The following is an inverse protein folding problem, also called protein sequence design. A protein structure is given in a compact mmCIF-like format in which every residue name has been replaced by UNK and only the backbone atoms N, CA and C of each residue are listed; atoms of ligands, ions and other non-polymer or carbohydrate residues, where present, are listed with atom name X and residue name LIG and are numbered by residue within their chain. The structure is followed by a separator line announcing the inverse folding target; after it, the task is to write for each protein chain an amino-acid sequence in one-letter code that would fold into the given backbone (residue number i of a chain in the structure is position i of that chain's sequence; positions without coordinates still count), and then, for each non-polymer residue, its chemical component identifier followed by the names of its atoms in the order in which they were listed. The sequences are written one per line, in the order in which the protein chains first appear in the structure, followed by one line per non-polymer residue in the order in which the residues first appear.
data_IF_487917495433
#
_entry.id   IF_487917495433
#
_cell.length_a   1.000
_cell.length_b   1.000
_cell.length_c   1.000
_cell.angle_alpha   90.00
_cell.angle_beta   90.00
_cell.angle_gamma   90.00
#
_symmetry.space_group_name_H-M   'P 1'
#
loop_
_entity.id
_entity.type
_entity.pdbx_description
1 polymer ?
#
# COMPACT_ATOMS: atom_id res chain seq x y z
N UNK A 1 -27.83 -18.64 3.76
CA UNK A 1 -27.41 -17.22 5.07
C UNK A 1 -27.38 -16.13 4.54
N UNK A 2 -27.54 -15.14 4.88
CA UNK A 2 -26.78 -13.78 4.81
C UNK A 2 -25.60 -13.42 5.34
N UNK A 3 -24.01 -14.33 4.72
CA UNK A 3 -23.24 -13.96 5.34
C UNK A 3 -22.68 -12.24 5.32
N UNK A 4 -22.92 -12.02 6.18
CA UNK A 4 -22.63 -10.12 6.17
C UNK A 4 -21.47 -10.35 6.75
N UNK A 5 -20.52 -9.89 5.57
CA UNK A 5 -18.91 -9.71 5.52
C UNK A 5 -18.76 -8.76 5.71
N UNK A 6 -19.37 -7.64 6.41
CA UNK A 6 -18.88 -6.69 6.82
C UNK A 6 -20.30 -5.56 7.73
N UNK A 7 -18.89 -5.05 8.85
CA UNK A 7 -20.46 -4.16 9.79
C UNK A 7 -21.37 -2.93 8.64
N UNK A 8 -20.43 -2.08 8.18
CA UNK A 8 -21.23 -1.60 7.00
C UNK A 8 -20.78 -2.10 5.33
N UNK A 9 -21.67 -2.19 4.76
CA UNK A 9 -21.84 -3.39 3.54
C UNK A 9 -22.55 -2.24 2.62
N UNK A 10 -22.22 -1.68 1.39
CA UNK A 10 -22.41 -1.11 0.39
C UNK A 10 -22.38 -2.07 -0.90
N UNK A 11 -23.30 -2.36 -1.62
CA UNK A 11 -23.72 -2.98 -2.77
C UNK A 11 -23.13 -2.30 -4.00
N UNK A 12 -23.31 -1.06 -3.78
CA UNK A 12 -23.09 -0.07 -4.51
C UNK A 12 -21.97 1.29 -4.21
N UNK A 13 -21.41 2.21 -4.67
CA UNK A 13 -20.87 3.62 -4.36
C UNK A 13 -21.19 3.74 -2.36
N UNK A 14 -19.91 4.32 -1.73
CA UNK A 14 -20.51 4.45 -0.50
C UNK A 14 -19.42 6.06 0.12
N UNK A 15 -19.95 6.85 0.67
CA UNK A 15 -19.09 8.48 0.79
C UNK A 15 -19.18 7.88 2.16
N UNK A 16 -17.59 8.01 2.86
CA UNK A 16 -17.63 8.24 4.17
C UNK A 16 -17.61 9.84 4.25
N UNK A 17 -17.57 10.77 4.91
CA UNK A 17 -17.64 11.68 5.22
C UNK A 17 -18.23 12.43 7.00
N UNK A 18 -17.66 13.89 7.29
CA UNK A 18 -18.10 14.92 8.36
C UNK A 18 -17.27 14.53 9.09
N UNK A 19 -17.21 14.91 10.44
CA UNK A 19 -16.19 15.27 11.48
C UNK A 19 -16.01 14.54 12.57
N UNK A 20 -16.80 13.82 12.67
CA UNK A 20 -17.08 12.26 14.07
C UNK A 20 -16.19 11.37 13.57
N UNK A 21 -16.29 10.54 15.41
CA UNK A 21 -15.69 9.68 15.16
C UNK A 21 -16.37 8.42 14.78
N UNK A 22 -16.34 7.63 14.24
CA UNK A 22 -17.05 6.44 13.99
C UNK A 22 -16.40 5.05 14.89
N UNK A 23 -16.18 4.34 15.49
CA UNK A 23 -15.60 3.18 15.84
C UNK A 23 -16.15 1.90 15.66
N UNK A 24 -16.13 0.92 15.00
CA UNK A 24 -16.22 -0.26 14.17
C UNK A 24 -15.25 -1.34 14.86
N UNK A 25 -16.24 -2.47 15.56
CA UNK A 25 -15.58 -3.55 15.62
C UNK A 25 -15.96 -4.84 14.51
N UNK A 26 -15.55 -5.76 14.16
CA UNK A 26 -16.03 -6.60 13.37
C UNK A 26 -15.43 -8.27 13.27
N UNK A 27 -16.05 -9.35 13.60
CA UNK A 27 -15.50 -10.73 12.92
C UNK A 27 -15.38 -11.01 12.08
N UNK A 28 -15.73 -9.83 10.70
CA UNK A 28 -14.83 -9.91 9.31
C UNK A 28 -14.74 -8.31 8.54
N UNK A 29 -15.04 -8.39 7.67
CA UNK A 29 -14.21 -7.19 7.04
C UNK A 29 -15.03 -5.92 7.91
N UNK A 30 -14.43 -4.81 8.36
CA UNK A 30 -14.66 -3.63 9.02
C UNK A 30 -16.11 -2.53 8.17
N UNK A 31 -15.90 -1.78 6.89
CA UNK A 31 -16.76 -1.55 5.91
C UNK A 31 -16.55 -2.22 4.61
N UNK A 32 -17.05 -3.15 4.20
CA UNK A 32 -16.82 -3.06 2.50
C UNK A 32 -17.81 -2.29 1.44
N UNK A 33 -17.57 -1.99 0.47
CA UNK A 33 -18.31 -1.21 -0.73
C UNK A 33 -17.83 -1.92 -2.27
N UNK A 34 -18.83 -2.65 -3.04
CA UNK A 34 -18.78 -3.73 -3.87
C UNK A 34 -18.69 -2.35 -5.33
N UNK A 35 -18.46 -0.85 -5.10
CA UNK A 35 -18.12 -0.27 -6.30
C UNK A 35 -17.24 0.78 -5.94
N UNK A 36 -17.10 1.95 -5.90
CA UNK A 36 -16.62 2.92 -5.47
C UNK A 36 -16.93 3.51 -3.86
N UNK A 37 -15.38 3.73 -3.24
CA UNK A 37 -15.72 3.83 -1.74
C UNK A 37 -14.76 5.88 -2.14
N UNK A 38 -15.50 6.47 -1.34
CA UNK A 38 -15.09 7.68 -1.40
C UNK A 38 -14.82 7.60 0.40
N UNK A 39 -13.75 8.77 0.78
CA UNK A 39 -13.57 9.38 1.95
C UNK A 39 -13.36 11.15 1.95
N UNK A 40 -13.96 11.29 2.88
CA UNK A 40 -13.87 12.96 2.67
C UNK A 40 -13.51 13.79 4.08
N UNK A 41 -13.28 13.04 5.09
CA UNK A 41 -13.28 13.99 6.33
C UNK A 41 -13.98 12.58 7.15
N UNK A 42 -13.79 12.70 8.45
CA UNK A 42 -13.99 11.87 9.53
C UNK A 42 -12.68 11.02 10.41
N UNK A 43 -13.20 10.62 11.61
CA UNK A 43 -12.47 9.57 12.18
C UNK A 43 -12.75 8.06 11.68
N UNK A 44 -12.57 7.21 11.88
CA UNK A 44 -12.05 5.75 11.83
C UNK A 44 -11.50 5.08 12.72
N UNK A 45 -12.25 3.94 13.30
CA UNK A 45 -11.66 3.30 14.48
C UNK A 45 -11.84 1.79 13.86
N UNK A 46 -11.24 1.09 13.19
CA UNK A 46 -11.58 -0.16 12.69
C UNK A 46 -11.06 -1.64 13.51
N UNK A 47 -11.17 -2.34 13.84
CA UNK A 47 -10.95 -3.64 14.45
C UNK A 47 -11.73 -4.57 13.58
N UNK A 48 -11.32 -5.63 12.89
CA UNK A 48 -11.65 -6.32 12.00
C UNK A 48 -10.81 -7.61 11.66
N UNK A 49 -11.68 -8.53 12.27
CA UNK A 49 -10.58 -9.86 11.87
C UNK A 49 -10.39 -10.16 10.32
N UNK A 50 -11.21 -9.71 9.49
CA UNK A 50 -11.14 -9.39 8.20
C UNK A 50 -10.52 -8.29 7.66
N UNK A 51 -10.36 -7.95 6.25
CA UNK A 51 -10.33 -6.23 5.79
C UNK A 51 -10.75 -5.12 6.77
N UNK A 52 -9.90 -4.25 6.95
CA UNK A 52 -9.92 -3.06 7.60
C UNK A 52 -11.16 -2.12 6.77
N UNK A 53 -10.99 -1.87 5.63
CA UNK A 53 -11.98 -1.31 4.57
C UNK A 53 -11.36 -2.17 3.21
N UNK A 54 -12.68 -2.61 2.76
CA UNK A 54 -12.57 -3.46 1.11
C UNK A 54 -13.15 -1.95 0.28
N UNK A 55 -13.24 -1.92 -0.52
CA UNK A 55 -13.37 -1.50 -2.14
C UNK A 55 -13.32 -1.60 -3.07
N UNK A 56 -14.16 -2.57 -3.72
CA UNK A 56 -13.87 -3.92 -5.10
C UNK A 56 -13.20 -2.40 -6.17
N UNK A 57 -14.03 -1.71 -6.42
CA UNK A 57 -13.60 -0.69 -8.00
C UNK A 57 -12.45 0.73 -7.55
N UNK A 58 -12.71 0.99 -6.43
CA UNK A 58 -11.76 1.84 -5.97
C UNK A 58 -11.85 2.74 -4.35
N UNK A 59 -10.69 2.80 -3.93
CA UNK A 59 -11.01 3.77 -2.80
C UNK A 59 -10.32 4.95 -2.81
N UNK A 60 -11.01 6.53 -2.87
CA UNK A 60 -10.32 7.40 -3.26
C UNK A 60 -10.67 8.59 -1.53
N UNK A 61 -9.44 8.69 -1.57
CA UNK A 61 -9.20 9.62 0.41
C UNK A 61 -8.95 11.04 -0.16
N UNK A 62 -9.88 12.03 -0.06
CA UNK A 62 -9.27 13.29 0.49
C UNK A 62 -8.57 13.81 1.40
N UNK A 63 -9.68 13.29 2.59
CA UNK A 63 -9.09 13.78 3.96
C UNK A 63 -9.65 12.53 4.66
N UNK A 64 -9.67 12.75 6.40
CA UNK A 64 -10.23 11.34 7.13
C UNK A 64 -8.66 11.09 8.12
N UNK A 65 -9.10 10.73 9.12
CA UNK A 65 -8.05 10.10 10.18
C UNK A 65 -8.73 7.96 9.93
N UNK A 66 -7.77 7.27 9.73
CA UNK A 66 -7.83 5.96 10.07
C UNK A 66 -7.31 5.03 10.58
N UNK A 67 -7.85 4.97 11.74
CA UNK A 67 -6.52 3.46 12.89
C UNK A 67 -7.80 2.58 12.55
N UNK A 68 -6.70 1.62 12.05
CA UNK A 68 -7.34 0.13 11.27
C UNK A 68 -6.22 -0.83 11.92
N UNK A 69 -6.79 -1.99 12.06
CA UNK A 69 -6.54 -3.20 13.17
C UNK A 69 -6.99 -4.48 12.70
N UNK A 70 -6.48 -4.67 11.46
CA UNK A 70 -7.29 -6.33 10.37
C UNK A 70 -6.43 -7.37 10.55
N UNK A 71 -7.03 -8.06 10.95
CA UNK A 71 -6.75 -9.84 10.60
C UNK A 71 -6.26 -10.15 9.23
N UNK A 72 -6.33 -9.36 7.97
CA UNK A 72 -5.96 -9.44 6.76
C UNK A 72 -5.81 -7.80 6.45
N UNK A 73 -5.77 -7.77 4.95
CA UNK A 73 -5.10 -6.38 4.74
C UNK A 73 -6.07 -4.86 5.70
N UNK A 74 -4.84 -4.02 5.92
CA UNK A 74 -5.38 -2.62 6.19
C UNK A 74 -6.78 -1.72 5.08
N UNK A 75 -6.52 -1.86 3.93
CA UNK A 75 -7.17 -1.43 3.15
C UNK A 75 -7.02 -2.65 2.11
N UNK A 76 -8.21 -3.02 1.09
CA UNK A 76 -8.05 -4.20 0.22
C UNK A 76 -8.57 -3.35 -1.02
N UNK A 77 -8.44 -3.54 -1.58
CA UNK A 77 -8.80 -2.44 -3.59
C UNK A 77 -8.70 -3.26 -4.43
N UNK A 78 -9.11 -4.85 -4.61
CA UNK A 78 -8.64 -5.88 -5.71
C UNK A 78 -10.05 -6.23 -5.89
N UNK A 79 -9.89 -6.40 -7.14
CA UNK A 79 -10.91 -7.02 -8.04
C UNK A 79 -10.75 -8.09 -9.21
N UNK A 80 -11.20 -9.16 -8.36
CA UNK A 80 -10.86 -10.62 -9.26
C UNK A 80 -11.64 -10.57 -10.70
N UNK A 81 -12.61 -10.27 -10.91
CA UNK A 81 -13.37 -9.84 -11.72
C UNK A 81 -13.16 -9.30 -12.91
N UNK A 82 -12.66 -8.02 -12.33
CA UNK A 82 -12.39 -7.05 -13.60
C UNK A 82 -10.68 -6.28 -13.40
N UNK A 83 -9.76 -6.71 -13.89
CA UNK A 83 -8.28 -6.61 -13.18
C UNK A 83 -7.77 -5.09 -13.80
N UNK A 84 -9.24 -4.43 -14.43
CA UNK A 84 -8.88 -2.95 -15.05
C UNK A 84 -9.42 -2.12 -13.76
N UNK A 85 -9.47 -2.54 -12.65
CA UNK A 85 -10.32 -2.17 -11.56
C UNK A 85 -9.53 -2.63 -10.12
N UNK A 86 -9.46 -1.56 -8.94
CA UNK A 86 -8.94 -1.96 -7.60
C UNK A 86 -7.82 -0.96 -7.82
N UNK A 87 -8.03 0.30 -7.32
CA UNK A 87 -7.36 0.93 -7.04
C UNK A 87 -7.51 2.21 -5.61
N UNK A 88 -6.20 2.10 -5.19
CA UNK A 88 -6.55 3.10 -3.99
C UNK A 88 -5.47 4.74 -4.17
N UNK A 89 -6.50 5.71 -4.41
CA UNK A 89 -5.88 6.60 -4.34
C UNK A 89 -6.46 7.67 -2.93
N UNK A 90 -4.69 8.58 -2.70
CA UNK A 90 -4.90 9.54 -1.56
C UNK A 90 -4.12 10.68 -2.10
N UNK A 91 -5.35 12.22 -1.78
CA UNK A 91 -5.13 12.92 -1.84
C UNK A 91 -4.21 13.77 -0.46
N UNK A 92 -4.64 13.32 0.65
CA UNK A 92 -4.68 13.27 2.06
C UNK A 92 -5.29 12.85 3.05
N UNK A 93 -5.19 13.01 4.35
CA UNK A 93 -5.64 12.19 5.71
C UNK A 93 -4.46 11.33 6.30
N UNK A 94 -5.02 10.88 7.10
CA UNK A 94 -4.17 9.59 8.20
C UNK A 94 -4.18 8.73 8.49
N UNK A 95 -3.21 7.85 8.14
CA UNK A 95 -3.55 6.59 7.97
C UNK A 95 -3.06 5.84 8.84
N UNK A 96 -3.32 4.87 10.40
CA UNK A 96 -2.44 4.41 10.86
C UNK A 96 -3.27 2.87 10.94
N UNK A 97 -2.27 2.02 10.15
CA UNK A 97 -2.88 0.37 9.85
C UNK A 97 -1.55 -0.25 10.17
N UNK A 98 -2.09 -1.17 10.93
CA UNK A 98 -1.57 -2.66 11.64
C UNK A 98 -2.48 -4.04 11.30
N UNK A 99 -1.92 -4.75 10.22
CA UNK A 99 -2.56 -5.90 9.13
C UNK A 99 -1.65 -7.04 9.74
N UNK A 100 -1.92 -7.99 9.51
CA UNK A 100 -1.36 -9.36 9.52
C UNK A 100 -0.93 -10.31 8.14
N UNK A 101 -1.61 -8.99 7.22
CA UNK A 101 -1.46 -9.39 5.33
C UNK A 101 -0.61 -8.32 5.17
N UNK A 102 -1.38 -7.73 3.99
CA UNK A 102 -0.83 -5.83 3.40
C UNK A 102 -1.52 -5.15 4.15
N UNK A 103 -0.39 -3.82 4.33
CA UNK A 103 -1.05 -2.98 4.75
C UNK A 103 -2.09 -1.83 3.73
N UNK A 104 -2.00 -2.31 2.33
CA UNK A 104 -2.65 -1.51 1.58
C UNK A 104 -2.85 -2.54 0.53
N UNK A 105 -3.10 -3.19 -0.38
CA UNK A 105 -3.34 -4.11 -1.32
C UNK A 105 -4.29 -3.18 -2.44
N UNK A 106 -4.20 -3.08 -3.88
CA UNK A 106 -4.76 -2.71 -5.11
C UNK A 106 -4.09 -3.77 -6.09
N UNK A 107 -5.40 -3.86 -6.42
CA UNK A 107 -5.31 -4.68 -8.13
C UNK A 107 -4.42 -3.88 -9.12
N UNK A 108 -4.62 -2.91 -8.87
CA UNK A 108 -4.14 -1.91 -10.41
C UNK A 108 -3.17 -0.67 -10.08
N UNK A 109 -3.52 0.15 -9.10
CA UNK A 109 -2.80 0.87 -8.70
C UNK A 109 -2.50 1.57 -6.91
N UNK A 110 -1.54 2.02 -6.69
CA UNK A 110 -1.52 2.45 -4.98
C UNK A 110 -1.46 3.90 -6.09
N UNK A 111 -1.77 5.08 -5.79
CA UNK A 111 -1.43 6.03 -6.08
C UNK A 111 -1.62 7.10 -4.66
N UNK A 112 -0.15 7.81 -4.17
CA UNK A 112 -0.47 8.86 -2.79
C UNK A 112 0.26 9.96 -3.62
N UNK A 113 -0.90 10.87 -3.76
CA UNK A 113 -0.51 12.44 -3.85
C UNK A 113 -0.19 13.58 -2.53
N UNK A 114 -0.40 13.07 -1.46
CA UNK A 114 -0.31 13.37 0.13
C UNK A 114 -1.38 12.43 0.93
N UNK A 115 -0.99 12.86 2.21
CA UNK A 115 -1.33 12.34 3.33
C UNK A 115 0.03 11.95 4.19
N UNK A 116 -0.82 11.10 5.46
CA UNK A 116 0.24 10.90 6.53
C UNK A 116 -0.47 9.19 6.58
N UNK A 117 1.03 8.33 6.38
CA UNK A 117 0.62 6.92 6.27
C UNK A 117 1.71 6.29 7.70
N UNK A 118 1.33 5.63 8.38
CA UNK A 118 1.98 4.70 8.97
C UNK A 118 1.72 3.06 8.98
N UNK A 119 2.67 2.00 9.12
CA UNK A 119 1.74 0.91 8.15
C UNK A 119 3.39 -0.21 8.63
N UNK A 120 1.94 -1.00 9.66
CA UNK A 120 2.98 -2.38 10.41
C UNK A 120 1.86 -3.82 9.34
N UNK A 121 2.52 -4.45 8.87
CA UNK A 121 2.11 -5.40 8.09
C UNK A 121 2.89 -6.60 7.57
N UNK A 122 2.30 -7.07 7.09
CA UNK A 122 3.51 -8.17 5.99
C UNK A 122 3.97 -7.90 5.03
N UNK A 123 3.23 -7.88 3.85
CA UNK A 123 3.89 -6.15 2.76
C UNK A 123 3.07 -5.42 3.10
N UNK A 124 4.04 -4.25 3.04
CA UNK A 124 3.39 -2.32 3.26
C UNK A 124 2.48 -2.28 2.06
N UNK A 125 3.09 -2.04 0.82
CA UNK A 125 2.04 -1.61 -0.31
C UNK A 125 1.92 -2.65 -0.99
N UNK A 126 1.33 -3.28 -1.98
CA UNK A 126 1.32 -4.27 -3.32
C UNK A 126 -0.01 -3.67 -3.62
N UNK A 127 0.43 -3.52 -5.37
CA UNK A 127 -0.36 -3.15 -6.56
C UNK A 127 0.36 -3.52 -7.94
N UNK A 128 0.11 -3.35 -8.76
CA UNK A 128 0.73 -3.75 -10.22
C UNK A 128 1.34 -2.46 -10.41
N UNK A 129 0.83 -0.90 -10.06
CA UNK A 129 1.77 0.20 -9.94
C UNK A 129 1.52 0.89 -8.35
N UNK A 130 2.69 1.10 -7.76
CA UNK A 130 2.94 1.97 -7.19
C UNK A 130 3.30 2.97 -7.26
N UNK A 131 2.94 4.40 -7.18
CA UNK A 131 3.18 5.81 -7.48
C UNK A 131 3.16 6.36 -6.14
N UNK A 132 4.07 7.35 -6.05
CA UNK A 132 4.18 8.25 -4.54
C UNK A 132 4.77 9.75 -5.51
N UNK A 133 3.40 10.51 -5.26
CA UNK A 133 4.06 12.06 -5.54
C UNK A 133 4.32 12.89 -4.71
N UNK A 134 3.72 12.56 -3.20
CA UNK A 134 4.08 13.67 -2.14
C UNK A 134 3.41 12.78 -0.63
N UNK A 135 3.70 13.35 0.44
CA UNK A 135 3.25 12.65 1.40
C UNK A 135 4.56 12.25 2.49
N UNK A 136 3.97 11.81 3.62
CA UNK A 136 4.74 11.02 4.78
C UNK A 136 4.38 9.46 5.00
N UNK A 137 5.34 8.71 4.22
CA UNK A 137 5.03 7.31 4.45
C UNK A 137 6.12 6.78 5.67
N UNK A 138 5.57 6.02 6.56
CA UNK A 138 6.29 5.14 7.31
C UNK A 138 6.02 3.61 6.89
N UNK A 139 6.47 2.58 6.50
CA UNK A 139 6.80 1.15 6.47
C UNK A 139 7.30 0.03 7.35
N UNK A 140 6.69 -0.51 8.29
CA UNK A 140 7.61 -1.37 8.94
C UNK A 140 6.81 -2.71 8.71
N UNK A 141 7.46 -3.51 7.62
CA UNK A 141 7.27 -4.79 6.46
C UNK A 141 7.71 -6.09 7.35
N UNK A 142 7.92 -7.03 7.64
CA UNK A 142 8.44 -8.86 7.56
C UNK A 142 8.18 -9.18 6.62
N UNK A 143 7.29 -8.86 5.03
CA UNK A 143 7.69 -9.44 4.10
C UNK A 143 8.32 -8.19 3.12
N UNK A 144 7.80 -7.90 2.20
CA UNK A 144 8.40 -6.83 1.26
C UNK A 144 7.56 -5.03 1.77
N UNK A 145 8.78 -3.94 1.70
CA UNK A 145 7.95 -2.99 2.12
C UNK A 145 7.32 -2.14 1.24
N UNK A 146 7.63 -2.41 0.11
CA UNK A 146 6.73 -2.51 -1.31
C UNK A 146 7.09 -3.45 -1.92
N UNK A 147 5.85 -4.00 -3.15
CA UNK A 147 6.00 -4.94 -3.87
C UNK A 147 4.95 -4.06 -5.27
N UNK A 148 5.78 -4.19 -6.16
CA UNK A 148 5.21 -3.97 -7.44
C UNK A 148 5.21 -5.13 -8.25
N UNK A 149 3.59 -5.86 -8.57
CA UNK A 149 3.35 -7.01 -9.07
C UNK A 149 3.07 -7.36 -10.34
N UNK A 150 2.35 -8.63 -10.62
CA UNK A 150 1.57 -8.67 -12.00
C UNK A 150 0.23 -8.78 -11.62
N UNK A 151 -0.41 -8.49 -10.81
CA UNK A 151 -2.17 -7.81 -10.67
C UNK A 151 -3.07 -7.50 -11.59
N UNK A 152 -2.37 -7.07 -12.55
CA UNK A 152 -3.13 -6.33 -13.98
C UNK A 152 -2.62 -6.37 -15.17
N UNK A 153 -3.34 -6.38 -16.20
CA UNK A 153 -2.59 -6.08 -17.30
C UNK A 153 -2.86 -5.00 -18.02
N UNK A 154 -3.48 -3.80 -17.60
CA UNK A 154 -3.92 -2.73 -17.85
C UNK A 154 -2.72 -1.96 -17.29
N UNK A 155 -1.69 -2.05 -16.68
CA UNK A 155 -0.88 -1.19 -16.48
C UNK A 155 0.26 -1.67 -16.11
N UNK A 156 0.86 -0.74 -15.98
CA UNK A 156 2.94 -1.07 -16.09
C UNK A 156 2.98 -1.72 -14.77
N UNK A 157 3.82 -2.68 -14.57
CA UNK A 157 4.39 -3.31 -13.32
C UNK A 157 5.67 -2.24 -13.12
N UNK A 158 5.38 -0.91 -12.22
CA UNK A 158 6.54 0.03 -11.41
C UNK A 158 6.25 0.22 -10.04
N UNK A 159 7.78 0.84 -9.08
CA UNK A 159 7.63 1.47 -8.02
C UNK A 159 8.19 3.05 -8.79
N UNK A 160 7.62 3.83 -8.33
CA UNK A 160 7.79 5.25 -8.62
C UNK A 160 7.70 6.16 -7.73
N UNK A 161 8.92 7.06 -7.11
CA UNK A 161 8.65 7.76 -6.45
C UNK A 161 9.03 9.59 -7.02
N UNK A 162 7.87 10.08 -6.67
CA UNK A 162 8.65 11.67 -7.56
C UNK A 162 8.68 12.57 -6.24
N UNK A 163 8.43 12.20 -5.21
CA UNK A 163 7.98 13.05 -3.86
C UNK A 163 7.79 13.20 -2.33
N UNK A 164 7.75 13.50 -1.23
CA UNK A 164 7.27 13.08 -0.50
C UNK A 164 8.56 12.31 0.26
N UNK A 165 8.14 11.55 1.45
CA UNK A 165 8.98 11.19 2.35
C UNK A 165 8.49 9.86 2.72
N UNK A 166 9.29 8.73 2.17
CA UNK A 166 9.18 7.26 2.12
C UNK A 166 10.42 7.10 3.50
N UNK A 167 9.69 6.42 4.61
CA UNK A 167 10.38 5.30 5.57
C UNK A 167 10.28 3.98 5.69
N UNK A 168 11.19 3.28 5.31
CA UNK A 168 11.08 1.80 5.38
C UNK A 168 11.89 0.96 6.25
N UNK A 169 11.27 0.33 7.19
CA UNK A 169 12.32 -0.08 8.28
C UNK A 169 11.62 -2.06 7.87
N UNK A 170 12.51 -2.71 7.45
CA UNK A 170 12.05 -4.31 7.11
C UNK A 170 12.95 -4.62 8.54
N UNK A 171 11.84 -5.71 9.22
CA UNK A 171 11.53 -6.61 10.11
C UNK A 171 12.98 -7.94 9.47
N UNK A 172 13.02 -8.85 10.72
CA UNK A 172 14.09 -9.87 10.66
C UNK A 172 13.04 -10.83 9.54
N UNK A 173 13.67 -10.71 8.70
CA UNK A 173 13.24 -11.82 7.35
C UNK A 173 14.02 -11.93 5.54
N UNK A 174 14.09 -12.16 5.04
CA UNK A 174 14.69 -12.41 3.99
C UNK A 174 13.67 -11.82 2.80
N UNK A 175 13.67 -10.39 2.70
CA UNK A 175 13.08 -9.96 1.59
C UNK A 175 13.50 -8.16 1.50
N UNK A 176 12.65 -7.96 0.44
CA UNK A 176 12.96 -6.12 -0.18
C UNK A 176 12.28 -5.35 0.43
N UNK A 177 12.79 -4.32 0.84
CA UNK A 177 12.61 -2.74 0.87
C UNK A 177 11.25 -2.52 0.09
N UNK A 178 11.81 -2.79 -1.26
CA UNK A 178 11.30 -2.43 -2.32
C UNK A 178 11.37 -3.43 -3.68
N UNK A 179 10.40 -3.95 -3.57
CA UNK A 179 10.68 -5.47 -4.80
C UNK A 179 9.92 -4.42 -6.48
N UNK A 180 9.82 -5.00 -7.01
CA UNK A 180 9.10 -4.97 -8.22
C UNK A 180 9.82 -5.55 -9.14
N UNK A 181 8.31 -6.30 -10.11
CA UNK A 181 8.33 -7.11 -11.08
C UNK A 181 8.73 -6.49 -12.56
N UNK A 182 8.70 -5.22 -12.56
CA UNK A 182 8.88 -4.64 -13.36
C UNK A 182 10.32 -3.13 -13.01
N UNK A 183 9.54 -2.06 -13.51
CA UNK A 183 10.90 -0.98 -13.48
C UNK A 183 10.41 -0.41 -11.97
N UNK A 184 11.71 0.39 -11.20
CA UNK A 184 11.98 1.12 -10.10
C UNK A 184 12.50 2.17 -10.42
N UNK A 185 11.56 3.34 -10.48
CA UNK A 185 12.18 4.79 -10.32
C UNK A 185 11.79 5.60 -9.27
N UNK A 186 13.40 6.29 -8.79
CA UNK A 186 13.30 7.49 -7.57
C UNK A 186 13.63 9.02 -8.29
N UNK A 187 12.49 9.46 -9.10
CA UNK A 187 12.68 10.90 -9.49
C UNK A 187 13.22 11.73 -8.21
N UNK A 188 12.34 11.67 -7.26
CA UNK A 188 12.59 13.13 -6.81
C UNK A 188 12.28 12.56 -4.79
N UNK A 189 12.20 13.64 -3.50
CA UNK A 189 11.71 13.28 -2.30
C UNK A 189 12.94 12.74 -1.47
N UNK A 190 12.19 12.47 -0.24
CA UNK A 190 13.49 11.38 0.84
C UNK A 190 13.01 9.65 0.81
N UNK A 191 14.03 8.84 0.54
CA UNK A 191 14.04 8.02 0.65
C UNK A 191 14.62 7.27 1.74
N UNK A 192 14.48 6.99 2.66
CA UNK A 192 15.29 6.04 4.31
C UNK A 192 15.09 4.80 4.17
N UNK A 193 15.66 3.53 3.69
CA UNK A 193 15.83 2.24 3.99
C UNK A 193 16.64 1.37 5.25
N UNK A 194 15.81 1.38 6.08
CA UNK A 194 16.44 0.03 6.57
C UNK A 194 16.22 -1.08 6.80
N UNK A 195 17.47 -1.98 5.96
CA UNK A 195 17.13 -3.20 5.59
C UNK A 195 17.83 -3.96 4.98
N UNK A 196 18.06 -5.40 5.07
CA UNK A 196 19.29 -6.08 4.23
C UNK A 196 18.87 -5.95 3.09
N UNK A 197 18.36 -6.14 2.31
CA UNK A 197 17.88 -5.89 0.86
C UNK A 197 17.15 -5.02 0.57
N UNK A 198 17.72 -4.05 -0.25
CA UNK A 198 16.60 -2.80 -0.44
C UNK A 198 16.31 -2.43 -1.70
N UNK A 199 16.23 -3.25 -2.56
CA UNK A 199 15.90 -3.13 -3.96
C UNK A 199 16.29 -4.18 -4.77
N UNK A 200 14.83 -5.09 -5.16
CA UNK A 200 14.94 -6.26 -6.43
C UNK A 200 13.90 -5.14 -7.73
N UNK A 201 14.48 -5.51 -8.72
CA UNK A 201 13.74 -5.18 -9.33
C UNK A 201 14.19 -5.83 -11.24
N UNK A 202 13.33 -5.95 -11.87
CA UNK A 202 13.24 -7.21 -13.09
C UNK A 202 13.74 -6.32 -14.36
N UNK A 203 13.04 -4.67 -14.08
CA UNK A 203 13.13 -3.71 -15.19
C UNK A 203 14.36 -2.69 -15.30
N UNK A 204 13.91 -1.33 -15.45
CA UNK A 204 14.46 -0.46 -15.04
C UNK A 204 15.01 -0.02 -13.70
N UNK A 205 16.13 0.13 -12.99
CA UNK A 205 15.87 1.13 -12.31
C UNK A 205 16.85 2.11 -11.88
N UNK A 206 16.40 3.04 -11.78
CA UNK A 206 17.12 4.61 -11.67
C UNK A 206 16.51 5.89 -10.70
N UNK A 207 17.58 6.29 -10.34
CA UNK A 207 17.76 7.54 -8.84
C UNK A 207 18.42 8.43 -10.24
N UNK A 208 16.89 9.01 -10.47
CA UNK A 208 17.25 10.47 -11.25
C UNK A 208 17.39 11.82 -10.32
N UNK A 209 16.78 11.71 -9.33
CA UNK A 209 16.25 12.70 -7.98
C UNK A 209 16.13 12.34 -6.75
N UNK A 210 15.78 13.35 -5.83
CA UNK A 210 15.93 13.22 -4.70
C UNK A 210 16.91 12.85 -3.74
N UNK A 211 16.89 11.87 -2.40
CA UNK A 211 17.91 11.88 -1.62
C UNK A 211 17.75 9.99 -1.02
N UNK A 212 18.37 9.32 -1.40
CA UNK A 212 18.22 8.32 -0.83
C UNK A 212 19.15 7.51 -0.25
N UNK A 213 18.66 6.66 1.37
CA UNK A 213 19.55 6.87 2.45
C UNK A 213 19.47 5.32 2.93
N UNK A 214 20.24 4.36 2.52
CA UNK A 214 20.11 2.81 2.99
C UNK A 214 21.10 2.66 3.86
N UNK A 215 20.64 2.15 5.32
CA UNK A 215 20.95 1.66 6.56
C UNK A 215 22.48 2.68 7.04
N UNK A 216 21.32 4.18 6.86
CA UNK A 216 22.55 5.52 7.50
C UNK A 216 23.40 6.26 6.48
N UNK A 217 23.57 5.51 5.17
CA UNK A 217 24.29 5.90 3.56
C UNK A 217 23.92 5.80 2.64
N UNK A 218 24.22 7.52 2.42
CA UNK A 218 23.24 7.71 1.04
C UNK A 218 23.73 7.01 -0.36
N UNK A 219 23.09 6.83 -0.93
CA UNK A 219 22.92 5.32 -2.37
C UNK A 219 22.35 6.99 -3.49
N UNK A 220 23.22 6.71 -4.55
CA UNK A 220 23.33 7.37 -5.97
C UNK A 220 23.00 6.32 -7.01
N UNK A 221 22.80 5.13 -7.31
CA UNK A 221 22.31 4.10 -7.88
C UNK A 221 22.07 3.14 -7.82
N UNK A 222 20.41 2.38 -8.06
CA UNK A 222 19.69 1.44 -7.87
C UNK A 222 20.43 0.33 -8.25
N UNK A 223 21.49 -0.58 -7.35
CA UNK A 223 21.77 -1.79 -7.80
C UNK A 223 21.10 -3.24 -7.37
N UNK A 224 20.51 -3.92 -8.28
CA UNK A 224 19.24 -5.07 -7.98
C UNK A 224 20.64 -6.06 -7.07
N UNK A 225 20.00 -6.51 -6.00
CA UNK A 225 21.18 -7.28 -5.26
C UNK A 225 21.29 -8.46 -5.65
N UNK A 226 21.87 -8.69 -6.45
CA UNK A 226 22.25 -10.23 -7.07
C UNK A 226 23.11 -11.24 -5.88
N UNK A 227 22.22 -11.37 -4.97
CA UNK A 227 22.99 -12.65 -3.86
C UNK A 227 22.53 -14.02 -5.11
N UNK A 228 23.72 -14.49 -5.68
CA UNK A 228 23.48 -15.68 -6.37
C UNK A 228 22.57 -16.94 -5.42
N UNK A 229 21.31 -17.18 -6.10
CA UNK A 229 20.94 -18.29 -5.04
C UNK A 229 19.65 -18.95 -5.95
N UNK A 230 19.59 -18.92 -7.28
CA UNK A 230 18.23 -19.97 -7.62
C UNK A 230 16.70 -19.39 -8.25
N UNK A 231 16.70 -19.63 -9.34
CA UNK A 231 15.26 -19.64 -9.81
C UNK A 231 14.33 -19.20 -8.43
N UNK A 232 14.00 -18.57 -7.49
CA UNK A 232 13.18 -18.43 -6.83
C UNK A 232 11.72 -18.18 -6.90
N UNK A 233 10.49 -18.84 -7.11
CA UNK A 233 9.54 -18.87 -8.14
C UNK A 233 9.13 -17.27 -7.54
N UNK A 234 8.26 -17.25 -8.74
CA UNK A 234 7.24 -16.48 -9.12
C UNK A 234 6.02 -16.90 -7.90
N UNK A 235 6.51 -15.81 -6.69
CA UNK A 235 4.95 -15.74 -5.65
C UNK A 235 4.32 -14.92 -6.56
#
# INVERSE_FOLDING_TARGET
STKLDAVIFSKTDLTLNGTATLTINSTGNGITCKDDLKATGGTYNITASGHGLEAKDSLSVSDGTFTISAGKDGIHCVNSDNTSKGSFYSEGGTFNITSSSDGIQATTTILINGGSFTVTAEEGMEATNVTINDGTIIINASDDGINATDESTAYTIAFVMNGGSLTINMGNGDTDAIDSNGDLYINGGTVDITANSAFDFDGEGAITGGTVTVNGSTVTEITNQMIGGGKGKRR
#
